data_IF_058857859156
#
_entry.id   IF_058857859156
#
_cell.length_a   1.000
_cell.length_b   1.000
_cell.length_c   1.000
_cell.angle_alpha   90.00
_cell.angle_beta   90.00
_cell.angle_gamma   90.00
#
_symmetry.space_group_name_H-M   'P 1'
#
loop_
_entity.id
_entity.type
_entity.pdbx_description
1 polymer ?
#
# COMPACT_ATOMS: atom_id res chain seq x y z
N UNK A 1 12.45 1.98 3.16
CA UNK A 1 12.48 1.26 4.50
C UNK A 1 11.50 -0.27 4.17
N UNK A 2 12.47 -1.62 4.92
CA UNK A 2 11.43 -2.55 4.56
C UNK A 2 11.92 -3.48 5.71
N UNK A 3 10.70 -4.14 6.08
CA UNK A 3 11.08 -5.31 7.21
C UNK A 3 11.30 -6.77 6.14
N UNK A 4 12.25 -7.74 7.35
CA UNK A 4 12.65 -8.63 6.53
C UNK A 4 11.34 -9.62 6.75
N UNK A 5 10.82 -10.27 6.17
CA UNK A 5 9.50 -11.46 6.29
C UNK A 5 10.01 -12.55 7.59
N UNK A 6 11.30 -13.05 7.52
CA UNK A 6 11.99 -13.55 8.83
C UNK A 6 11.55 -12.75 10.34
N UNK A 7 11.42 -11.95 10.08
CA UNK A 7 11.55 -10.74 11.50
C UNK A 7 10.00 -10.98 12.20
N UNK A 8 9.49 -10.45 10.93
CA UNK A 8 7.68 -11.32 11.22
C UNK A 8 6.85 -12.55 11.41
N UNK A 9 7.82 -13.70 10.86
CA UNK A 9 7.87 -14.97 11.13
C UNK A 9 7.95 -14.77 12.45
N UNK A 10 9.20 -14.25 13.24
CA UNK A 10 9.66 -14.76 14.19
C UNK A 10 8.86 -13.86 15.60
N UNK A 11 8.48 -12.64 15.08
CA UNK A 11 6.97 -12.18 15.82
C UNK A 11 5.98 -12.89 16.21
N UNK A 12 5.24 -13.53 14.75
CA UNK A 12 3.92 -14.23 14.95
C UNK A 12 4.37 -15.44 15.90
N UNK A 13 5.49 -16.29 15.73
CA UNK A 13 5.84 -17.26 16.18
C UNK A 13 5.89 -17.26 17.93
N UNK A 14 6.29 -15.69 18.15
CA UNK A 14 6.51 -15.60 19.72
C UNK A 14 5.35 -15.46 20.63
N UNK A 15 4.19 -14.60 19.56
CA UNK A 15 2.96 -14.18 19.99
C UNK A 15 2.12 -15.45 19.92
N UNK A 16 2.25 -16.37 19.34
CA UNK A 16 1.15 -17.98 19.48
C UNK A 16 1.56 -18.75 20.43
N UNK A 17 3.08 -18.98 20.91
CA UNK A 17 3.75 -19.43 21.89
C UNK A 17 4.39 -20.76 21.18
N UNK A 18 4.71 -20.42 20.01
CA UNK A 18 5.10 -21.58 18.66
C UNK A 18 6.25 -21.53 18.28
N UNK A 19 7.65 -21.38 19.04
CA UNK A 19 8.78 -21.65 18.62
C UNK A 19 9.37 -23.01 18.25
N UNK A 20 8.98 -24.11 18.07
CA UNK A 20 9.67 -25.35 17.72
C UNK A 20 8.54 -25.34 16.46
N UNK A 21 7.71 -24.72 15.94
CA UNK A 21 7.30 -25.25 15.13
C UNK A 21 5.90 -26.42 14.79
N UNK A 22 5.82 -26.78 16.45
CA UNK A 22 5.21 -27.81 16.57
C UNK A 22 3.50 -27.22 16.24
N UNK A 23 3.02 -26.51 16.24
CA UNK A 23 1.34 -25.98 16.14
C UNK A 23 1.25 -25.67 14.85
N UNK A 24 1.99 -24.66 14.12
CA UNK A 24 1.95 -24.30 13.07
C UNK A 24 3.24 -24.01 11.68
N UNK A 25 2.36 -24.49 10.43
CA UNK A 25 3.20 -24.77 9.39
C UNK A 25 4.20 -23.27 9.16
N UNK A 26 4.93 -23.22 8.66
CA UNK A 26 5.10 -21.32 7.86
C UNK A 26 4.58 -21.04 6.62
N UNK A 27 3.77 -22.38 6.12
CA UNK A 27 3.54 -22.15 5.04
C UNK A 27 1.62 -21.62 5.59
N UNK A 28 1.21 -22.00 6.30
CA UNK A 28 0.03 -21.41 7.28
C UNK A 28 0.23 -20.21 7.45
N UNK A 29 1.23 -19.62 7.87
CA UNK A 29 1.87 -18.39 8.61
C UNK A 29 1.95 -17.22 7.30
N UNK A 30 2.43 -18.01 5.97
CA UNK A 30 2.67 -17.41 5.11
C UNK A 30 1.24 -16.77 4.16
N UNK A 31 0.49 -17.88 4.35
CA UNK A 31 -1.21 -17.42 3.98
C UNK A 31 -1.58 -16.30 4.92
N UNK A 32 -1.54 -16.66 5.50
CA UNK A 32 -2.13 -15.58 6.92
C UNK A 32 -1.84 -14.02 6.91
N UNK A 33 -0.56 -14.40 6.78
CA UNK A 33 0.20 -13.33 6.61
C UNK A 33 -0.23 -12.17 5.08
N UNK A 34 0.03 -13.27 4.01
CA UNK A 34 -0.31 -12.63 2.74
C UNK A 34 -1.76 -11.85 2.72
N UNK A 35 -2.57 -12.32 3.46
CA UNK A 35 -4.22 -11.88 4.19
C UNK A 35 -4.26 -10.84 4.70
N UNK A 36 -3.09 -10.82 5.87
CA UNK A 36 -3.10 -9.48 6.76
C UNK A 36 -2.15 -8.75 5.94
N UNK A 37 -1.53 -8.89 5.20
CA UNK A 37 -1.19 -7.57 3.93
C UNK A 37 -1.82 -7.04 3.19
N UNK A 38 -2.67 -7.79 2.59
CA UNK A 38 -4.16 -7.07 1.61
C UNK A 38 -4.64 -6.15 2.37
N UNK A 39 -5.56 -6.78 3.84
CA UNK A 39 -6.07 -6.19 4.70
C UNK A 39 -5.82 -4.63 4.97
N UNK A 40 -4.33 -4.65 6.02
CA UNK A 40 -3.44 -3.92 6.21
C UNK A 40 -3.56 -2.79 5.12
N UNK A 41 -2.85 -3.04 3.88
CA UNK A 41 -2.86 -2.39 3.08
C UNK A 41 -4.48 -1.90 2.50
N UNK A 42 -5.81 -2.52 2.22
CA UNK A 42 -6.79 -1.92 2.15
C UNK A 42 -7.30 -0.83 2.86
N UNK A 43 -6.67 -0.59 4.39
CA UNK A 43 -7.40 -0.15 5.83
C UNK A 43 -6.27 1.25 5.68
N UNK A 44 -4.90 1.09 5.23
CA UNK A 44 -4.27 2.20 5.19
C UNK A 44 -4.97 2.92 3.76
N UNK A 45 -5.02 2.24 2.90
CA UNK A 45 -5.25 3.59 1.84
C UNK A 45 -6.76 4.21 2.08
N UNK A 46 -7.50 3.31 2.89
CA UNK A 46 -8.83 3.90 3.08
C UNK A 46 -8.92 5.06 4.07
N UNK A 47 -7.64 4.96 5.09
CA UNK A 47 -7.54 6.26 5.46
C UNK A 47 -6.66 7.45 4.84
N UNK A 48 -6.04 7.20 3.63
CA UNK A 48 -5.28 7.77 3.00
C UNK A 48 -3.83 7.96 4.10
N UNK A 49 -3.25 7.49 4.60
CA UNK A 49 -1.83 7.37 5.05
C UNK A 49 -0.90 7.38 4.15
N UNK A 50 0.27 8.65 4.15
CA UNK A 50 0.77 8.68 3.12
C UNK A 50 2.15 7.84 2.98
N UNK A 51 2.68 6.76 3.47
CA UNK A 51 3.51 5.84 4.11
C UNK A 51 3.72 4.93 2.32
N UNK A 52 2.65 4.88 2.02
CA UNK A 52 2.61 4.09 0.89
C UNK A 52 2.37 4.79 -0.35
N UNK A 53 2.41 5.89 -0.55
CA UNK A 53 2.60 6.92 -1.24
C UNK A 53 3.94 6.90 -2.25
N UNK A 54 3.44 6.76 -3.30
CA UNK A 54 5.12 7.04 -4.78
C UNK A 54 4.31 7.80 -5.68
N UNK A 55 5.32 7.83 -6.27
CA UNK A 55 5.04 8.59 -7.61
C UNK A 55 5.66 7.72 -8.71
N UNK A 56 5.22 8.08 -9.77
CA UNK A 56 5.64 7.68 -11.37
C UNK A 56 5.66 8.98 -12.09
N UNK A 57 6.35 8.92 -12.81
CA UNK A 57 6.83 10.16 -14.14
C UNK A 57 6.66 9.34 -15.25
N UNK A 58 5.92 9.60 -16.09
CA UNK A 58 5.49 9.34 -17.79
C UNK A 58 5.82 10.36 -18.34
N UNK A 59 7.30 10.12 -19.51
CA UNK A 59 7.45 11.07 -20.28
C UNK A 59 6.69 10.28 -21.49
N UNK A 60 6.16 10.67 -22.51
CA UNK A 60 6.00 10.55 -24.30
C UNK A 60 4.38 9.35 -23.77
N UNK A 61 3.49 9.87 -22.78
CA UNK A 61 2.46 9.26 -22.75
C UNK A 61 1.03 8.84 -23.92
N UNK A 62 0.98 7.88 -24.32
CA UNK A 62 -0.18 8.14 -25.91
C UNK A 62 -1.61 8.47 -24.81
N UNK A 63 -2.67 9.65 -25.43
CA UNK A 63 -4.20 9.58 -24.63
C UNK A 63 -4.92 8.73 -25.34
N UNK A 64 -3.93 7.52 -26.26
CA UNK A 64 -5.16 6.86 -27.19
C UNK A 64 -4.71 5.67 -26.81
N UNK A 65 -3.25 4.76 -26.59
CA UNK A 65 -2.67 4.02 -26.32
C UNK A 65 -3.07 3.50 -24.89
N UNK A 66 -2.53 4.78 -23.94
CA UNK A 66 -2.53 4.58 -22.41
C UNK A 66 -1.08 3.67 -22.14
N UNK A 67 -0.72 4.29 -21.02
CA UNK A 67 0.69 3.64 -20.19
C UNK A 67 0.25 2.67 -19.02
N UNK A 68 1.34 1.78 -19.03
CA UNK A 68 0.69 0.76 -18.03
C UNK A 68 0.88 1.42 -16.83
N UNK A 69 0.33 1.18 -15.98
CA UNK A 69 0.34 1.83 -14.67
C UNK A 69 1.53 0.65 -13.61
N UNK A 70 2.06 1.08 -12.51
CA UNK A 70 3.08 0.57 -11.84
C UNK A 70 2.24 -1.04 -11.12
N UNK A 71 3.29 -2.22 -11.12
CA UNK A 71 2.87 -3.46 -10.96
C UNK A 71 2.43 -3.54 -9.30
N UNK A 72 2.68 -2.06 -8.86
CA UNK A 72 2.18 -2.08 -7.35
C UNK A 72 0.76 -1.23 -7.18
N UNK A 73 0.61 -0.44 -8.13
CA UNK A 73 -0.62 0.58 -7.83
C UNK A 73 -1.52 -0.10 -7.28
N UNK A 74 -2.08 0.45 -6.19
CA UNK A 74 -3.95 0.26 -5.69
C UNK A 74 -4.65 1.29 -6.09
N UNK A 75 -4.19 2.61 -5.88
CA UNK A 75 -5.40 3.85 -6.29
C UNK A 75 -4.39 4.87 -6.42
N UNK A 76 -4.95 5.86 -7.49
CA UNK A 76 -4.58 7.10 -7.81
C UNK A 76 -5.06 8.23 -7.00
N UNK A 77 -3.94 9.02 -6.29
CA UNK A 77 -4.05 10.21 -5.31
C UNK A 77 -3.98 11.43 -5.76
N UNK A 78 -3.13 11.67 -7.08
CA UNK A 78 -3.37 12.94 -7.86
C UNK A 78 -2.92 12.47 -9.31
N UNK A 79 -3.26 13.09 -9.92
CA UNK A 79 -2.09 13.07 -11.32
C UNK A 79 -1.52 14.61 -11.77
N UNK A 80 -0.13 14.86 -11.54
CA UNK A 80 -0.08 16.41 -11.99
C UNK A 80 1.21 16.35 -13.51
N UNK A 81 0.46 17.46 -14.30
CA UNK A 81 1.11 17.57 -15.74
C UNK A 81 3.12 17.96 -15.08
N UNK A 82 3.91 18.01 -16.31
CA UNK A 82 5.26 18.53 -16.34
C UNK A 82 5.61 19.54 -15.49
N UNK A 83 4.23 20.59 -15.56
CA UNK A 83 4.45 22.10 -15.07
C UNK A 83 4.10 21.87 -13.25
N UNK A 84 3.36 21.03 -12.79
CA UNK A 84 2.99 20.62 -11.22
C UNK A 84 2.06 20.68 -11.29
N UNK A 85 1.05 21.47 -12.53
CA UNK A 85 -0.78 21.55 -12.28
C UNK A 85 -1.42 19.78 -12.50
N UNK A 86 -2.20 19.77 -11.23
CA UNK A 86 -3.18 19.15 -11.42
C UNK A 86 -4.44 18.70 -11.57
N UNK A 87 -4.30 17.69 -12.63
CA UNK A 87 -5.15 16.84 -13.64
C UNK A 87 -6.67 16.87 -13.21
N UNK A 88 -7.50 16.65 -13.93
CA UNK A 88 -8.85 16.26 -13.62
C UNK A 88 -9.18 14.89 -14.41
N UNK A 89 -10.10 13.83 -13.43
CA UNK A 89 -10.07 12.90 -14.22
C UNK A 89 -11.52 13.15 -14.90
N UNK A 90 -11.26 12.32 -16.42
CA UNK A 90 -12.36 12.54 -17.55
C UNK A 90 -13.37 10.60 -17.43
N UNK A 91 -14.86 11.05 -18.26
CA UNK A 91 -15.26 9.83 -17.88
C UNK A 91 -14.20 8.76 -19.00
N UNK A 92 -14.62 7.87 -18.82
CA UNK A 92 -14.37 6.10 -19.41
C UNK A 92 -14.10 6.23 -20.69
N UNK A 93 -15.83 7.05 -21.39
CA UNK A 93 -15.60 6.75 -22.90
C UNK A 93 -14.92 7.74 -23.91
N UNK A 94 -14.15 8.77 -22.82
CA UNK A 94 -13.79 10.15 -23.66
C UNK A 94 -12.58 10.06 -23.77
N UNK A 95 -12.29 10.06 -24.80
CA UNK A 95 -10.75 10.38 -24.89
C UNK A 95 -9.89 11.73 -23.80
N UNK A 96 -9.27 11.64 -23.36
CA UNK A 96 -9.06 12.83 -22.04
C UNK A 96 -8.12 13.91 -22.80
N UNK A 97 -8.39 15.39 -22.92
CA UNK A 97 -8.06 16.61 -22.80
C UNK A 97 -6.68 17.16 -22.70
N UNK A 98 -5.75 17.85 -22.78
CA UNK A 98 -4.80 18.42 -22.15
C UNK A 98 -4.68 18.40 -20.60
N UNK A 99 -5.84 18.63 -20.02
CA UNK A 99 -5.96 18.78 -18.60
C UNK A 99 -6.49 17.77 -17.67
N UNK A 100 -6.46 16.26 -18.29
CA UNK A 100 -7.46 15.53 -17.81
C UNK A 100 -6.87 14.15 -18.34
N UNK A 101 -7.09 13.13 -16.98
CA UNK A 101 -6.74 11.68 -17.32
C UNK A 101 -7.57 10.83 -16.60
N UNK A 102 -8.02 9.70 -17.41
CA UNK A 102 -8.33 8.07 -17.12
C UNK A 102 -7.78 7.27 -16.59
N UNK A 103 -8.00 6.14 -16.23
CA UNK A 103 -7.56 5.33 -15.65
C UNK A 103 -8.67 3.93 -16.40
N UNK A 104 -8.17 3.12 -16.94
CA UNK A 104 -8.84 1.91 -17.93
C UNK A 104 -8.27 0.64 -17.39
N UNK A 105 -9.05 -0.33 -16.55
CA UNK A 105 -7.86 -1.59 -16.70
C UNK A 105 -6.40 -1.11 -15.75
N UNK A 106 -5.71 -1.93 -16.50
CA UNK A 106 -4.01 -1.48 -15.89
C UNK A 106 -3.39 -0.17 -16.52
N UNK A 107 -4.26 0.38 -17.30
CA UNK A 107 -3.39 1.66 -17.61
C UNK A 107 -3.81 2.87 -17.53
N UNK A 108 -3.53 4.13 -17.59
CA UNK A 108 -3.72 5.29 -17.27
C UNK A 108 -3.23 6.11 -18.66
N UNK A 109 -4.51 6.88 -19.67
CA UNK A 109 -4.41 7.88 -20.06
C UNK A 109 -4.72 9.23 -19.83
N UNK A 110 -3.45 10.13 -20.66
CA UNK A 110 -3.73 11.16 -20.31
C UNK A 110 -3.68 12.09 -21.47
N UNK A 111 -3.91 13.82 -21.52
CA UNK A 111 -3.97 14.46 -22.88
C UNK A 111 -3.02 15.12 -22.68
N UNK A 112 -1.64 15.37 -21.18
CA UNK A 112 -0.60 16.12 -21.13
C UNK A 112 0.48 14.84 -21.52
N UNK A 113 1.80 15.98 -22.32
CA UNK A 113 3.01 15.34 -22.69
C UNK A 113 3.98 14.62 -21.86
N UNK A 114 3.96 15.01 -20.83
CA UNK A 114 4.43 14.49 -19.67
C UNK A 114 3.87 14.91 -18.39
N UNK A 115 3.58 13.43 -17.58
CA UNK A 115 3.09 13.62 -16.20
C UNK A 115 3.63 13.08 -14.87
N UNK A 116 3.62 12.99 -13.77
CA UNK A 116 3.51 12.33 -12.56
C UNK A 116 1.99 11.71 -11.84
N UNK A 117 1.89 10.77 -12.07
CA UNK A 117 1.10 9.68 -11.12
C UNK A 117 1.65 9.90 -9.55
N UNK A 118 1.02 10.37 -8.83
CA UNK A 118 0.89 10.01 -7.44
C UNK A 118 -0.07 9.12 -6.99
N UNK A 119 0.66 7.89 -6.48
CA UNK A 119 -0.29 6.69 -6.47
C UNK A 119 -0.39 6.22 -4.91
N UNK A 120 -1.24 5.50 -4.42
CA UNK A 120 -1.19 4.65 -3.34
C UNK A 120 -0.47 3.49 -4.13
N UNK A 121 0.40 2.99 -3.04
CA UNK A 121 0.52 1.32 -3.49
C UNK A 121 -0.17 0.22 -2.36
N UNK A 122 -0.24 -0.58 -2.95
CA UNK A 122 -0.05 -2.14 -2.30
C UNK A 122 0.73 -2.58 -1.71
N UNK A 123 0.65 -3.53 -0.22
CA UNK A 123 2.14 -4.30 0.10
C UNK A 123 1.62 -5.36 -0.60
N UNK A 124 2.47 -5.78 -1.57
CA UNK A 124 3.52 -6.85 -1.82
C UNK A 124 3.27 -8.44 -1.39
N UNK A 125 2.70 -9.49 -1.91
CA UNK A 125 2.40 -10.25 -1.18
C UNK A 125 4.33 -10.76 -0.85
N UNK A 126 4.35 -11.73 0.19
CA UNK A 126 5.59 -12.49 0.26
C UNK A 126 5.56 -14.02 -0.71
N UNK A 127 6.61 -14.05 -0.74
CA UNK A 127 6.75 -15.60 -1.41
C UNK A 127 7.30 -16.00 -0.76
N UNK A 128 8.54 -15.97 0.18
CA UNK A 128 9.63 -16.87 0.53
C UNK A 128 9.75 -15.98 2.06
N UNK A 129 9.55 -16.69 3.40
CA UNK A 129 9.42 -15.91 4.38
C UNK A 129 10.76 -15.52 4.79
N UNK A 130 11.88 -16.52 4.32
CA UNK A 130 13.29 -16.27 4.45
C UNK A 130 14.15 -14.94 4.28
N UNK A 131 13.51 -14.84 2.83
CA UNK A 131 14.14 -13.97 1.73
C UNK A 131 13.72 -12.91 1.51
N UNK A 132 12.34 -12.69 2.05
CA UNK A 132 11.55 -11.77 1.22
C UNK A 132 11.44 -10.55 2.42
N UNK A 133 11.27 -9.70 1.66
CA UNK A 133 11.10 -7.67 2.34
C UNK A 133 10.10 -7.49 2.29
N UNK A 134 9.06 -6.67 3.31
CA UNK A 134 7.91 -6.26 3.22
C UNK A 134 8.42 -4.71 3.03
N UNK A 135 7.74 -4.20 1.77
CA UNK A 135 8.42 -3.03 2.02
C UNK A 135 7.35 -1.89 2.31
N UNK A 136 7.74 -1.79 3.79
CA UNK A 136 6.77 -0.77 5.05
C UNK A 136 7.67 -0.41 6.14
N UNK A 137 7.72 0.50 6.84
CA UNK A 137 8.32 1.33 7.69
C UNK A 137 8.04 0.53 9.04
N UNK A 138 9.52 0.57 9.85
CA UNK A 138 9.68 -0.61 10.56
C UNK A 138 8.30 -0.46 11.77
N UNK A 139 7.57 0.76 11.98
CA UNK A 139 6.87 0.72 13.14
C UNK A 139 5.14 0.33 13.00
N UNK A 140 5.18 -0.50 11.04
CA UNK A 140 4.11 -1.45 10.89
C UNK A 140 4.61 -2.49 11.55
N UNK A 141 5.35 -2.93 11.68
CA UNK A 141 5.51 -4.27 12.46
C UNK A 141 4.47 -5.00 13.07
N UNK A 142 4.23 -4.34 14.60
CA UNK A 142 3.18 -4.46 15.42
C UNK A 142 1.62 -4.60 14.81
N UNK A 143 1.23 -3.86 13.96
CA UNK A 143 -0.10 -4.04 13.05
C UNK A 143 -0.19 -5.08 11.64
N UNK A 144 1.05 -5.49 11.17
CA UNK A 144 1.15 -6.57 10.66
C UNK A 144 0.95 -8.46 11.03
N UNK A 145 1.87 -8.01 12.75
CA UNK A 145 2.13 -9.56 13.46
C UNK A 145 0.64 -9.75 14.22
N UNK A 146 0.00 -8.51 14.39
CA UNK A 146 -1.66 -8.57 15.24
C UNK A 146 -2.22 -8.75 14.23
N UNK A 147 -2.62 -8.01 13.32
CA UNK A 147 -3.17 -8.46 11.87
C UNK A 147 -3.37 -9.86 11.66
N UNK A 148 -2.13 -10.37 11.47
CA UNK A 148 -1.78 -11.89 10.76
C UNK A 148 -2.62 -12.97 12.01
N UNK A 149 -2.13 -12.76 13.61
CA UNK A 149 -2.45 -13.52 14.46
C UNK A 149 -3.81 -13.56 14.52
N UNK A 150 -4.89 -12.57 14.45
CA UNK A 150 -6.19 -12.43 14.42
C UNK A 150 -6.51 -13.35 13.65
N UNK A 151 -6.28 -13.02 12.68
CA UNK A 151 -6.68 -13.72 11.51
C UNK A 151 -6.20 -15.29 11.70
N UNK A 152 -5.09 -15.53 11.94
CA UNK A 152 -5.38 -17.20 12.42
C UNK A 152 -6.01 -18.00 13.49
N UNK A 153 -6.42 -16.59 14.65
CA UNK A 153 -7.60 -16.66 15.51
C UNK A 153 -8.92 -17.14 14.64
N UNK A 154 -8.87 -17.34 13.18
CA UNK A 154 -10.37 -17.03 13.10
C UNK A 154 -11.45 -15.56 13.35
N UNK A 155 -10.89 -14.75 13.37
CA UNK A 155 -11.62 -13.12 13.66
C UNK A 155 -12.43 -12.71 12.21
N UNK A 156 -13.58 -12.41 12.69
CA UNK A 156 -14.52 -12.18 11.81
C UNK A 156 -13.89 -11.04 10.69
N UNK A 157 -14.41 -10.56 9.54
CA UNK A 157 -13.74 -9.62 9.11
C UNK A 157 -14.54 -8.39 9.74
N UNK A 158 -15.53 -8.32 10.06
CA UNK A 158 -16.14 -7.11 10.75
C UNK A 158 -14.99 -6.41 11.47
N UNK A 159 -14.71 -7.44 12.74
CA UNK A 159 -13.86 -6.93 14.00
C UNK A 159 -12.60 -6.91 13.70
N UNK A 160 -12.09 -7.46 12.70
CA UNK A 160 -10.71 -7.42 11.70
C UNK A 160 -10.24 -5.79 11.33
N UNK A 161 -11.47 -5.53 10.83
CA UNK A 161 -10.89 -4.28 9.89
C UNK A 161 -11.19 -3.04 11.51
N UNK A 162 -12.21 -3.36 12.37
CA UNK A 162 -12.16 -2.47 13.60
C UNK A 162 -10.68 -2.43 14.18
N UNK A 163 -10.46 -3.68 14.40
CA UNK A 163 -8.39 -3.97 15.51
C UNK A 163 -7.92 -3.15 14.34
N UNK A 164 -7.98 -3.21 13.26
CA UNK A 164 -6.41 -2.55 12.42
C UNK A 164 -6.66 -1.43 12.42
N UNK A 165 -7.71 -0.56 12.62
CA UNK A 165 -8.48 0.59 12.44
C UNK A 165 -7.82 1.06 13.80
N UNK A 166 -8.35 0.58 15.08
CA UNK A 166 -7.58 0.95 16.28
C UNK A 166 -6.06 1.27 16.37
N UNK A 167 -5.35 0.43 16.05
CA UNK A 167 -3.65 -0.06 15.96
C UNK A 167 -3.10 1.07 15.08
N UNK A 168 -4.41 1.24 13.72
CA UNK A 168 -3.38 2.36 13.01
C UNK A 168 -3.84 4.10 14.16
N UNK A 169 -4.69 4.24 14.68
CA UNK A 169 -5.22 5.47 15.49
C UNK A 169 -3.73 5.43 16.77
N UNK A 170 -3.40 4.04 17.04
CA UNK A 170 -2.71 4.21 18.59
C UNK A 170 -1.57 4.03 18.27
N UNK A 171 -1.22 3.33 17.25
CA UNK A 171 0.20 3.20 17.14
C UNK A 171 1.17 3.55 15.76
N UNK A 172 0.15 4.32 14.44
CA UNK A 172 0.98 4.68 13.26
C UNK A 172 0.65 5.89 13.37
N UNK A 173 2.07 6.65 14.09
CA UNK A 173 1.81 8.24 13.93
C UNK A 173 0.90 8.96 12.70
N UNK A 174 0.65 9.87 12.44
CA UNK A 174 -0.24 10.78 11.91
C UNK A 174 0.71 11.17 10.87
N UNK A 175 1.96 10.59 9.97
CA UNK A 175 2.91 11.19 9.12
C UNK A 175 1.90 11.16 7.92
N UNK A 176 1.80 13.02 7.84
CA UNK A 176 1.55 13.66 6.50
C UNK A 176 2.39 13.51 5.81
N UNK A 177 2.08 13.43 4.23
CA UNK A 177 3.89 13.41 3.30
C UNK A 177 3.61 15.15 2.58
N UNK A 178 5.07 15.72 2.73
CA UNK A 178 5.22 17.28 2.52
C UNK A 178 5.26 16.85 1.35
N UNK A 179 4.09 17.42 0.32
CA UNK A 179 4.47 17.68 -0.95
C UNK A 179 5.31 18.67 -1.53
N UNK A 180 5.84 19.56 -0.90
CA UNK A 180 6.81 20.49 -1.13
C UNK A 180 8.32 20.14 -1.08
N UNK A 181 8.12 19.17 -0.10
CA UNK A 181 9.56 18.77 0.38
C UNK A 181 9.78 17.31 -0.03
N UNK A 182 8.89 16.35 -0.31
CA UNK A 182 9.31 15.39 -1.01
C UNK A 182 10.12 14.60 -0.08
N UNK A 183 9.14 14.59 1.39
CA UNK A 183 9.79 13.71 2.83
C UNK A 183 7.91 13.78 3.64
N UNK A 184 8.06 12.79 4.54
CA UNK A 184 7.15 12.27 5.54
C UNK A 184 7.14 13.55 6.67
N UNK A 185 6.77 14.44 6.95
CA UNK A 185 6.34 14.87 8.48
C UNK A 185 5.17 14.01 9.16
N UNK A 186 6.27 14.01 10.63
CA UNK A 186 5.57 14.11 11.44
C UNK A 186 4.56 15.12 12.20
N UNK A 187 2.82 14.84 12.02
CA UNK A 187 2.28 15.90 12.83
C UNK A 187 2.17 15.93 14.49
N UNK A 188 2.25 16.92 15.16
CA UNK A 188 2.27 16.72 16.07
C UNK A 188 0.91 17.21 16.23
N UNK A 189 -0.29 16.21 16.96
CA UNK A 189 -1.36 15.98 18.04
C UNK A 189 -2.31 16.62 17.06
#
# INVERSE_FOLDING_TARGET
MSIPASTVLRHIRLQINDFDEAKVSNFQILIFLNRALSAVSSAIAARGLDFLTASHVYSSPSEITGAALPDDYQSVREVTDGSGYTLTPTYITKTPQTYEYKIMGEKIYCGASSYTLFYQRFIGPVDDLDTDNIAVPAYCLGLIVQTTVNLMQGMAAPELVQAINNIIDTDIPSLTYDKKRGRVIENAG
#
